data_IF_623527208512
#
_entry.id   IF_623527208512
#
_cell.length_a   1.000
_cell.length_b   1.000
_cell.length_c   1.000
_cell.angle_alpha   90.00
_cell.angle_beta   90.00
_cell.angle_gamma   90.00
#
_symmetry.space_group_name_H-M   'P 1'
#
loop_
_entity.id
_entity.type
_entity.pdbx_description
1 polymer ?
#
# COMPACT_ATOMS: atom_id res chain seq x y z
N UNK A 1 -0.32 12.40 -30.52
CA UNK A 1 -0.06 13.06 -29.05
C UNK A 1 -0.84 14.94 -29.42
N UNK A 2 -1.69 15.27 -28.93
CA UNK A 2 -1.71 16.83 -29.24
C UNK A 2 -0.75 16.87 -28.08
N UNK A 3 -0.39 18.75 -29.01
CA UNK A 3 0.52 19.55 -28.39
C UNK A 3 0.32 19.89 -26.60
N UNK A 4 -0.82 19.71 -25.89
CA UNK A 4 -1.04 19.74 -24.20
C UNK A 4 -0.97 18.30 -23.96
N UNK A 5 -1.10 17.14 -24.51
CA UNK A 5 -1.04 16.24 -24.00
C UNK A 5 1.10 15.89 -23.81
N UNK A 6 1.45 16.45 -25.05
CA UNK A 6 2.98 15.63 -25.15
C UNK A 6 3.74 16.77 -24.43
N UNK A 7 3.14 18.23 -23.90
CA UNK A 7 3.91 19.08 -22.70
C UNK A 7 3.67 18.52 -21.64
N UNK A 8 2.44 17.52 -21.11
CA UNK A 8 2.29 16.60 -19.77
C UNK A 8 2.94 15.64 -19.86
N UNK A 9 3.36 14.91 -20.86
CA UNK A 9 4.14 14.26 -20.86
C UNK A 9 5.16 14.34 -20.46
N UNK A 10 6.25 15.15 -21.04
CA UNK A 10 7.41 16.23 -20.68
C UNK A 10 7.91 16.33 -19.51
N UNK A 11 6.25 17.18 -18.73
CA UNK A 11 6.34 17.77 -17.69
C UNK A 11 6.59 15.92 -16.49
N UNK A 12 5.68 14.73 -16.92
CA UNK A 12 5.91 14.19 -15.97
C UNK A 12 7.19 13.56 -16.43
N UNK A 13 7.62 13.52 -16.77
CA UNK A 13 9.20 12.59 -17.38
C UNK A 13 10.21 13.28 -15.94
N UNK A 14 9.90 14.85 -15.58
CA UNK A 14 10.79 14.97 -14.50
C UNK A 14 10.33 14.97 -12.99
N UNK A 15 9.14 13.57 -13.05
CA UNK A 15 8.80 13.78 -11.41
C UNK A 15 10.29 12.61 -11.19
N UNK A 16 10.96 12.71 -9.84
CA UNK A 16 11.75 12.12 -9.31
C UNK A 16 11.00 11.09 -9.46
N UNK A 17 11.34 9.41 -10.09
CA UNK A 17 11.03 8.37 -9.52
C UNK A 17 12.58 7.82 -8.23
N UNK A 18 11.83 7.41 -7.02
CA UNK A 18 12.87 6.45 -5.93
C UNK A 18 12.99 5.28 -6.01
N UNK A 19 12.34 4.69 -6.92
CA UNK A 19 11.83 3.38 -7.68
C UNK A 19 11.56 2.77 -8.95
N UNK A 20 12.22 1.37 -9.05
CA UNK A 20 11.61 0.72 -10.65
C UNK A 20 10.23 0.67 -10.78
N UNK A 21 10.24 1.39 -11.43
CA UNK A 21 8.46 1.04 -12.07
C UNK A 21 8.27 -0.37 -12.37
N UNK A 22 9.10 -0.96 -12.64
CA UNK A 22 8.48 -2.06 -13.97
C UNK A 22 8.49 -3.40 -12.44
N UNK A 23 9.56 -3.04 -11.89
CA UNK A 23 9.54 -3.98 -10.60
C UNK A 23 8.70 -3.80 -9.59
N UNK A 24 8.42 -2.57 -9.42
CA UNK A 24 7.02 -2.52 -8.04
C UNK A 24 5.53 -2.58 -9.09
N UNK A 25 5.13 -2.38 -10.15
CA UNK A 25 4.17 -3.17 -10.95
C UNK A 25 4.41 -4.35 -10.65
N UNK A 26 5.33 -5.54 -11.22
CA UNK A 26 5.15 -6.66 -11.12
C UNK A 26 4.43 -6.90 -9.45
N UNK A 27 5.14 -6.45 -8.07
CA UNK A 27 5.06 -6.80 -6.87
C UNK A 27 3.89 -6.00 -6.45
N UNK A 28 3.02 -5.29 -7.41
CA UNK A 28 1.66 -4.59 -7.17
C UNK A 28 0.56 -5.43 -7.45
N UNK A 29 0.80 -6.38 -8.95
CA UNK A 29 0.41 -7.22 -9.58
C UNK A 29 0.02 -8.60 -8.39
N UNK A 30 1.29 -9.13 -8.31
CA UNK A 30 1.21 -10.17 -7.08
C UNK A 30 0.27 -9.76 -6.29
N UNK A 31 0.54 -8.57 -4.82
CA UNK A 31 -0.55 -8.32 -3.93
C UNK A 31 -1.70 -8.22 -4.56
N UNK A 32 -2.18 -7.78 -5.57
CA UNK A 32 -3.78 -8.07 -5.93
C UNK A 32 -3.93 -9.23 -6.37
N UNK A 33 -2.99 -9.84 -6.55
CA UNK A 33 -3.31 -11.57 -6.87
C UNK A 33 -3.55 -12.29 -6.02
N UNK A 34 -2.67 -11.91 -4.44
CA UNK A 34 -3.05 -12.47 -3.42
C UNK A 34 -3.57 -12.06 -2.70
N UNK A 35 -4.85 -10.84 -2.58
CA UNK A 35 -6.22 -10.48 -2.10
C UNK A 35 -7.02 -10.96 -2.77
N UNK A 36 -7.09 -11.04 -3.97
CA UNK A 36 -8.05 -11.55 -4.93
C UNK A 36 -8.20 -12.90 -4.51
N UNK A 37 -7.41 -13.98 -4.31
CA UNK A 37 -7.13 -15.31 -3.66
C UNK A 37 -8.24 -15.08 -2.24
N UNK A 38 -8.11 -14.31 -1.82
CA UNK A 38 -8.48 -13.77 -0.08
C UNK A 38 -9.33 -13.48 -0.26
N UNK A 39 -10.72 -13.59 -1.52
CA UNK A 39 -11.76 -12.16 -1.62
C UNK A 39 -12.47 -12.08 -0.19
N UNK A 40 -12.85 -12.79 0.89
CA UNK A 40 -13.29 -12.29 2.15
C UNK A 40 -12.65 -10.96 2.49
N UNK A 41 -11.66 -10.42 2.04
CA UNK A 41 -11.09 -9.14 2.31
C UNK A 41 -11.59 -7.84 1.44
N UNK A 42 -12.61 -8.27 0.67
CA UNK A 42 -13.67 -7.10 -0.34
C UNK A 42 -14.50 -6.96 0.52
N UNK A 43 -15.36 -7.60 1.26
CA UNK A 43 -16.61 -7.32 2.37
C UNK A 43 -17.04 -7.70 3.40
N UNK A 44 -18.30 -7.35 4.03
CA UNK A 44 -18.24 -8.55 5.10
C UNK A 44 -17.91 -8.76 6.81
N UNK A 45 -17.77 -9.19 7.58
CA UNK A 45 -17.14 -9.52 8.97
C UNK A 45 -15.61 -9.75 8.64
N UNK A 46 -15.37 -9.99 8.00
CA UNK A 46 -13.66 -10.07 7.58
C UNK A 46 -13.00 -9.16 7.12
N UNK A 47 -13.66 -8.26 6.42
CA UNK A 47 -12.99 -6.99 6.24
C UNK A 47 -13.13 -5.85 7.19
N UNK A 48 -14.63 -5.85 8.21
CA UNK A 48 -14.68 -5.22 9.07
C UNK A 48 -13.63 -5.19 10.71
N UNK A 49 -13.27 -6.66 10.11
CA UNK A 49 -11.88 -7.09 11.51
C UNK A 49 -10.61 -6.74 10.65
N UNK A 50 -10.39 -6.25 9.66
CA UNK A 50 -9.12 -6.19 9.29
C UNK A 50 -9.24 -4.38 8.94
N UNK A 51 -10.24 -3.84 8.88
CA UNK A 51 -10.25 -2.35 9.23
C UNK A 51 -10.25 -2.21 10.44
N UNK A 52 -10.83 -2.88 11.78
CA UNK A 52 -10.28 -2.65 13.37
C UNK A 52 -8.30 -3.05 13.70
N UNK A 53 -8.37 -4.10 12.74
CA UNK A 53 -6.88 -4.56 13.25
C UNK A 53 -5.93 -3.10 12.58
N UNK A 54 -6.28 -2.84 11.58
CA UNK A 54 -5.68 -2.05 10.90
C UNK A 54 -5.47 -0.37 12.03
N UNK A 55 -6.58 0.06 12.24
CA UNK A 55 -7.05 0.86 13.27
C UNK A 55 -5.99 0.87 14.60
N UNK A 56 -6.91 -0.55 15.45
CA UNK A 56 -6.47 -0.30 16.51
C UNK A 56 -5.06 -1.05 17.55
N UNK A 57 -4.72 -1.73 16.47
CA UNK A 57 -3.45 -2.72 16.52
C UNK A 57 -2.17 -2.34 15.46
N UNK A 58 -2.56 -2.44 14.43
CA UNK A 58 -1.45 -2.32 13.80
C UNK A 58 -0.84 -0.38 13.50
N UNK A 59 -1.86 0.25 13.29
CA UNK A 59 -0.82 1.90 13.46
C UNK A 59 -0.92 1.94 15.10
N UNK A 60 -0.80 1.82 15.92
CA UNK A 60 -0.19 2.03 17.36
C UNK A 60 0.91 1.13 17.46
N UNK A 61 1.37 0.06 16.71
CA UNK A 61 2.12 -0.98 16.80
C UNK A 61 3.08 -0.09 15.73
N UNK A 62 2.82 0.53 14.82
CA UNK A 62 4.01 1.19 14.00
C UNK A 62 4.42 2.44 14.33
N UNK A 63 3.37 3.21 14.97
CA UNK A 63 4.14 4.11 15.98
C UNK A 63 4.99 3.68 17.01
N UNK A 64 4.84 2.94 17.54
CA UNK A 64 5.93 2.58 19.02
C UNK A 64 7.07 2.15 18.12
N UNK A 65 7.29 1.35 17.45
CA UNK A 65 8.27 0.43 16.42
C UNK A 65 8.99 2.13 16.12
N UNK A 66 8.54 2.76 15.25
CA UNK A 66 9.00 3.96 14.65
C UNK A 66 9.77 4.90 15.82
N UNK A 67 9.04 5.13 16.76
CA UNK A 67 9.83 5.74 18.04
C UNK A 67 10.99 4.64 18.58
N UNK A 68 11.09 3.63 18.66
CA UNK A 68 11.98 2.60 19.13
C UNK A 68 13.38 3.19 18.77
N UNK A 69 14.34 3.01 19.88
CA UNK A 69 15.85 2.81 19.56
C UNK A 69 16.36 1.96 19.26
N UNK A 70 15.91 1.59 19.46
CA UNK A 70 16.08 -0.29 19.07
C UNK A 70 15.95 -1.31 17.91
N UNK A 71 16.48 -1.38 17.43
CA UNK A 71 16.03 -1.89 15.46
C UNK A 71 15.97 -3.35 15.59
N UNK A 72 14.82 -3.85 15.97
CA UNK A 72 14.33 -5.20 16.20
C UNK A 72 14.40 -5.78 14.77
N UNK A 73 14.48 -5.10 13.63
CA UNK A 73 14.02 -5.99 11.84
C UNK A 73 12.72 -5.37 11.56
N UNK A 74 12.72 -5.29 10.42
CA UNK A 74 11.83 -4.59 10.12
C UNK A 74 10.21 -5.35 10.35
N UNK A 75 8.82 -4.35 10.20
CA UNK A 75 7.49 -4.77 10.68
C UNK A 75 7.02 -5.39 9.27
N UNK A 76 6.86 -6.73 8.98
CA UNK A 76 6.20 -7.22 8.01
C UNK A 76 4.50 -7.23 8.32
N UNK A 77 4.08 -6.19 7.78
CA UNK A 77 2.38 -5.87 7.55
C UNK A 77 1.80 -7.14 7.12
N UNK A 78 0.32 -7.54 8.05
CA UNK A 78 -0.21 -9.21 7.77
C UNK A 78 -0.87 -8.27 6.56
N UNK A 79 -1.44 -9.53 5.58
CA UNK A 79 -2.02 -9.01 4.78
C UNK A 79 -3.19 -8.19 4.22
N UNK A 80 -3.88 -8.51 5.22
CA UNK A 80 -5.45 -8.43 5.67
C UNK A 80 -5.20 -6.23 6.16
N UNK A 81 -4.26 -6.10 6.94
CA UNK A 81 -3.92 -4.67 7.03
C UNK A 81 -3.42 -3.51 6.30
N UNK A 82 -2.46 -4.94 5.37
CA UNK A 82 -1.64 -4.06 3.84
C UNK A 82 -2.74 -3.57 3.18
N UNK A 83 -3.47 -4.76 2.69
CA UNK A 83 -4.90 -4.29 2.12
C UNK A 83 -5.39 -3.07 2.16
N UNK A 84 -6.05 -3.04 3.86
CA UNK A 84 -6.44 -1.67 4.27
C UNK A 84 -5.79 -0.45 3.80
N UNK A 85 -4.77 -0.98 4.42
CA UNK A 85 -4.00 0.38 3.73
C UNK A 85 -3.77 0.94 2.79
N UNK A 86 -3.50 0.13 1.54
CA UNK A 86 -3.49 0.15 0.07
C UNK A 86 -4.95 0.99 -0.10
N UNK A 87 -6.39 0.07 0.16
CA UNK A 87 -7.17 0.91 0.04
C UNK A 87 -7.29 2.54 0.50
N UNK A 88 -6.84 3.15 1.52
CA UNK A 88 -6.72 3.96 2.68
C UNK A 88 -6.02 5.14 1.75
N UNK A 89 -4.70 4.38 0.85
CA UNK A 89 -3.83 5.33 0.09
C UNK A 89 -4.29 5.99 -1.39
N UNK A 90 -5.69 5.37 -1.30
CA UNK A 90 -6.03 5.23 -2.98
C UNK A 90 -7.25 6.57 -2.41
N UNK A 91 -7.58 6.46 -1.51
CA UNK A 91 -9.27 7.39 -1.13
C UNK A 91 -8.66 7.32 0.78
N UNK A 92 -7.84 8.39 1.04
CA UNK A 92 -8.13 8.66 2.39
C UNK A 92 -9.15 9.03 2.72
#
# INVERSE_FOLDING_TARGET
MDAKQEKAWNEAQKIPLSVDLLVVAKRQLQFLAAVDRNRHLYDGPALERAIYRYNACWLPLLAKHSESKIFEGPLVVPLDCEWVWHCHRLNP
#
